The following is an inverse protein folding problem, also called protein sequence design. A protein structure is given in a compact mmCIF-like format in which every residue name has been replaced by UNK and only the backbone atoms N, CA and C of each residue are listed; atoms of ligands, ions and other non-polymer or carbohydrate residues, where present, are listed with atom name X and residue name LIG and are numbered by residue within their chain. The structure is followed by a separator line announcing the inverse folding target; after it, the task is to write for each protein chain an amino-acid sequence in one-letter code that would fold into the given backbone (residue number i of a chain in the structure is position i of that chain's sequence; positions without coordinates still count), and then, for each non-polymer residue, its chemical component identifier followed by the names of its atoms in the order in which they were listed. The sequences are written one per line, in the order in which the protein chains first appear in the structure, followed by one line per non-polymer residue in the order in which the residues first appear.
data_IF_248059230667
#
_entry.id   IF_248059230667
#
_cell.length_a   1.000
_cell.length_b   1.000
_cell.length_c   1.000
_cell.angle_alpha   90.00
_cell.angle_beta   90.00
_cell.angle_gamma   90.00
#
_symmetry.space_group_name_H-M   'P 1'
#
loop_
_entity.id
_entity.type
_entity.pdbx_description
1 polymer ?
#
# COMPACT_ATOMS: atom_id res chain seq x y z
N UNK A 1 2.19 -2.09 -24.45
CA UNK A 1 3.29 -3.61 -24.46
C UNK A 1 3.45 -3.58 -22.62
N UNK A 2 3.87 -2.68 -22.26
CA UNK A 2 4.15 -2.54 -20.67
C UNK A 2 3.52 -3.12 -19.63
N UNK A 3 2.16 -2.20 -19.53
CA UNK A 3 1.09 -2.94 -18.97
C UNK A 3 0.08 -3.76 -18.88
N UNK A 4 0.47 -4.94 -20.30
CA UNK A 4 0.02 -5.80 -20.39
C UNK A 4 1.18 -7.06 -19.55
N UNK A 5 2.28 -6.22 -19.80
CA UNK A 5 3.63 -7.57 -18.76
C UNK A 5 3.60 -7.28 -17.13
N UNK A 6 3.19 -6.17 -17.00
CA UNK A 6 2.62 -6.12 -15.74
C UNK A 6 1.70 -6.63 -15.27
N UNK A 7 0.71 -6.40 -15.55
CA UNK A 7 -0.97 -7.17 -15.78
C UNK A 7 -1.06 -8.84 -15.51
N UNK A 8 0.30 -9.49 -16.51
CA UNK A 8 0.26 -10.69 -16.88
C UNK A 8 1.34 -11.30 -15.23
N UNK A 9 2.38 -10.54 -15.06
CA UNK A 9 3.10 -11.01 -13.74
C UNK A 9 2.57 -10.34 -12.54
N UNK A 10 1.16 -9.74 -12.60
CA UNK A 10 0.50 -9.75 -11.49
C UNK A 10 -0.03 -10.57 -11.28
N UNK A 11 -0.90 -11.07 -12.06
CA UNK A 11 -2.12 -12.10 -12.57
C UNK A 11 -1.16 -13.66 -11.93
N UNK A 12 0.10 -13.83 -12.73
CA UNK A 12 0.59 -14.96 -12.34
C UNK A 12 0.77 -15.25 -10.77
N UNK A 13 1.32 -14.27 -10.13
CA UNK A 13 1.90 -14.07 -8.64
C UNK A 13 0.74 -13.59 -7.71
N UNK A 14 -0.60 -12.99 -8.00
CA UNK A 14 -1.71 -12.51 -7.28
C UNK A 14 -1.93 -12.96 -5.96
N UNK A 15 -2.01 -13.83 -5.53
CA UNK A 15 -1.93 -14.16 -4.01
C UNK A 15 -0.63 -14.08 -3.15
N UNK A 16 0.48 -13.97 -4.22
CA UNK A 16 1.55 -14.00 -3.22
C UNK A 16 1.94 -12.39 -2.94
N UNK A 17 2.19 -11.27 -4.20
CA UNK A 17 1.75 -10.05 -3.77
C UNK A 17 0.40 -9.23 -2.94
N UNK A 18 -0.78 -10.16 -3.28
CA UNK A 18 -1.54 -10.08 -2.17
C UNK A 18 -1.29 -10.24 -0.65
N UNK A 19 -0.55 -11.38 -0.70
CA UNK A 19 -0.19 -11.43 1.06
C UNK A 19 0.82 -10.94 1.09
N UNK A 20 1.89 -10.25 0.60
CA UNK A 20 3.34 -9.50 0.44
C UNK A 20 2.61 -8.26 1.07
N UNK A 21 1.41 -7.54 0.39
CA UNK A 21 1.08 -6.53 0.61
C UNK A 21 0.11 -6.19 2.14
N UNK A 22 -0.96 -7.33 2.41
CA UNK A 22 -1.05 -7.53 3.70
C UNK A 22 -0.20 -7.55 4.83
N UNK A 23 0.95 -8.85 4.54
CA UNK A 23 1.55 -8.80 5.80
C UNK A 23 2.50 -6.94 5.89
N UNK A 24 2.58 -6.19 4.91
CA UNK A 24 3.28 -4.80 4.75
C UNK A 24 2.43 -4.27 5.40
N UNK A 25 1.09 -4.12 5.40
CA UNK A 25 0.39 -3.77 6.08
C UNK A 25 -0.02 -4.13 7.73
N UNK A 26 -0.18 -5.11 7.89
CA UNK A 26 -0.01 -5.54 9.29
C UNK A 26 1.04 -4.84 10.30
N UNK A 27 2.15 -4.96 9.65
CA UNK A 27 3.53 -4.80 9.65
C UNK A 27 3.40 -3.40 10.54
N UNK A 28 2.86 -2.48 9.21
CA UNK A 28 2.94 -0.76 9.66
C UNK A 28 2.27 -0.41 10.66
N UNK A 29 0.83 -1.41 10.96
CA UNK A 29 0.28 -0.60 12.28
C UNK A 29 0.63 -1.17 13.31
N UNK A 30 1.35 -2.62 12.83
CA UNK A 30 2.00 -3.00 14.42
C UNK A 30 3.11 -2.04 14.93
N UNK A 31 3.92 -1.43 13.71
CA UNK A 31 5.02 -0.86 14.07
C UNK A 31 4.32 0.63 14.89
N UNK A 32 3.37 1.31 14.50
CA UNK A 32 2.81 2.47 14.40
C UNK A 32 2.27 2.47 16.12
N UNK A 33 1.57 1.44 16.47
CA UNK A 33 0.52 0.71 17.59
C UNK A 33 1.53 0.79 18.52
N UNK A 34 2.87 -0.26 18.59
CA UNK A 34 3.91 -0.20 19.42
C UNK A 34 4.52 0.95 20.21
N UNK A 35 5.06 1.49 18.83
CA UNK A 35 6.04 3.00 19.13
C UNK A 35 5.04 4.11 19.29
N UNK A 36 4.21 4.51 18.82
CA UNK A 36 3.40 5.56 18.80
C UNK A 36 4.24 6.70 18.36
N UNK A 37 4.19 7.61 18.50
CA UNK A 37 5.36 8.92 18.34
C UNK A 37 6.47 8.63 17.69
N UNK A 38 7.12 8.15 18.35
CA UNK A 38 8.42 7.56 18.18
C UNK A 38 8.64 6.24 17.33
N UNK A 39 7.61 6.09 16.62
CA UNK A 39 7.73 4.96 15.14
C UNK A 39 8.62 6.10 14.40
N UNK A 40 9.42 5.16 13.35
CA UNK A 40 9.93 6.19 11.66
C UNK A 40 9.03 6.34 11.33
N UNK A 41 8.58 7.30 11.32
CA UNK A 41 6.88 7.95 10.40
C UNK A 41 6.88 7.90 9.54
N UNK A 42 7.77 8.66 8.75
CA UNK A 42 8.36 8.77 7.41
C UNK A 42 8.20 7.24 6.49
N UNK A 43 8.95 6.57 7.24
CA UNK A 43 9.07 5.22 6.72
C UNK A 43 7.91 4.18 6.71
N UNK A 44 7.23 4.39 7.65
CA UNK A 44 5.61 3.52 7.76
C UNK A 44 4.94 4.28 6.54
N UNK A 45 5.20 5.23 6.62
CA UNK A 45 3.92 6.33 5.33
C UNK A 45 4.50 5.48 3.88
N UNK A 46 5.26 5.56 3.99
CA UNK A 46 6.03 5.01 2.42
C UNK A 46 5.89 3.60 2.58
N UNK A 47 6.05 2.55 3.39
CA UNK A 47 5.88 1.31 3.48
C UNK A 47 4.37 1.00 2.93
N UNK A 48 3.83 1.73 3.95
CA UNK A 48 1.85 1.58 3.48
C UNK A 48 1.22 2.00 2.43
N UNK A 49 2.11 3.05 1.86
CA UNK A 49 1.87 3.63 0.23
C UNK A 49 2.09 2.34 -0.39
N UNK A 50 3.46 2.02 -0.85
CA UNK A 50 3.71 0.45 -1.27
C UNK A 50 2.29 -0.11 -1.36
N UNK A 51 2.49 -0.94 0.00
CA UNK A 51 1.20 -1.93 0.31
C UNK A 51 0.16 -1.68 -0.51
N UNK A 52 -0.31 -0.53 -0.42
CA UNK A 52 -1.80 0.00 -0.83
C UNK A 52 -1.86 0.59 -2.37
N UNK A 53 -0.98 0.65 -3.63
CA UNK A 53 -0.33 0.83 -4.33
C UNK A 53 -0.83 -1.10 -4.76
N UNK A 54 -0.47 -1.39 -4.31
CA UNK A 54 0.40 -3.10 -4.71
C UNK A 54 -1.21 -3.83 -4.57
N UNK A 55 -1.68 -3.89 -3.04
CA UNK A 55 -3.46 -4.21 -2.72
C UNK A 55 -4.64 -3.89 -3.81
N UNK A 56 -4.15 -2.38 -4.26
CA UNK A 56 -5.05 -1.48 -5.24
C UNK A 56 -5.23 -2.25 -6.78
N UNK A 57 -3.55 -2.95 -7.11
CA UNK A 57 -3.57 -3.35 -8.26
C UNK A 57 -3.99 -4.42 -8.47
N UNK A 58 -4.05 -5.47 -7.80
CA UNK A 58 -4.55 -6.45 -6.83
C UNK A 58 -6.23 -6.72 -7.07
N UNK A 59 -6.73 -5.39 -6.71
CA UNK A 59 -8.28 -5.36 -6.47
C UNK A 59 -8.43 -4.95 -7.50
N UNK A 60 -7.85 -3.99 -7.86
CA UNK A 60 -8.57 -4.10 -9.46
C UNK A 60 -8.61 -5.14 -10.71
N UNK A 61 -7.21 -5.56 -10.73
CA UNK A 61 -7.37 -7.07 -11.63
C UNK A 61 -8.82 -8.03 -11.09
N UNK A 62 -8.94 -7.96 -9.71
CA UNK A 62 -10.17 -8.78 -9.48
C UNK A 62 -11.66 -8.44 -9.29
N UNK A 63 -11.72 -7.14 -9.85
CA UNK A 63 -12.32 -6.28 -10.12
C UNK A 63 -13.31 -6.30 -8.40
N UNK A 64 -12.53 -5.80 -7.79
CA UNK A 64 -13.31 -5.89 -6.11
C UNK A 64 -13.43 -3.96 -6.07
N UNK A 65 -13.93 -3.74 -6.42
CA UNK A 65 -14.95 -2.18 -6.13
C UNK A 65 -14.43 -1.42 -4.53
N UNK A 66 -15.03 -1.99 -3.78
CA UNK A 66 -15.01 -1.45 -2.63
C UNK A 66 -13.40 -1.53 -1.94
N UNK A 67 -12.58 -3.14 -2.02
CA UNK A 67 -10.89 -3.23 -1.70
C UNK A 67 -10.24 -2.57 -3.13
N UNK A 68 -10.89 -1.93 -4.26
CA UNK A 68 -10.19 -0.68 -5.09
C UNK A 68 -10.12 -0.01 -4.55
N UNK A 69 -11.88 1.10 -4.09
CA UNK A 69 -11.80 2.02 -3.36
C UNK A 69 -10.65 2.55 -2.50
N UNK A 70 -11.08 1.37 -0.93
CA UNK A 70 -9.90 1.28 -0.23
C UNK A 70 -8.70 1.89 0.02
N UNK A 71 -8.14 1.17 -1.17
CA UNK A 71 -6.94 1.14 -1.57
C UNK A 71 -6.12 2.36 -2.02
N UNK A 72 -6.68 2.68 -2.88
CA UNK A 72 -6.69 3.95 -3.36
C UNK A 72 -7.35 5.23 -2.59
N UNK A 73 -7.93 5.25 -1.86
CA UNK A 73 -8.17 5.95 -0.31
C UNK A 73 -6.81 6.03 0.44
N UNK A 74 -6.39 4.69 0.84
CA UNK A 74 -5.00 4.61 1.44
C UNK A 74 -3.36 5.62 0.61
N UNK A 75 -3.74 5.08 -0.85
CA UNK A 75 -2.41 6.11 -1.25
C UNK A 75 -2.76 7.17 -1.28
N UNK A 76 -3.65 7.68 -1.28
CA UNK A 76 -3.95 9.42 -1.32
C UNK A 76 -3.38 10.23 -0.03
N UNK A 77 -4.03 9.88 1.48
CA UNK A 77 -3.70 9.37 2.72
C UNK A 77 -2.15 9.65 2.82
N UNK A 78 -1.81 8.23 2.34
CA UNK A 78 -0.24 7.50 2.64
C UNK A 78 0.64 9.21 1.78
N UNK A 79 0.46 9.75 0.65
CA UNK A 79 0.93 10.98 -0.43
C UNK A 79 0.28 11.97 0.60
N UNK A 80 -0.02 12.14 1.73
CA UNK A 80 -0.44 13.23 2.60
C UNK A 80 0.81 13.27 3.81
N UNK A 81 0.17 11.83 4.26
CA UNK A 81 1.77 11.58 5.35
C UNK A 81 2.73 11.75 5.09
N UNK A 82 3.23 11.26 3.85
CA UNK A 82 4.44 11.04 3.55
C UNK A 82 4.77 12.69 3.94
N UNK A 83 4.09 13.69 2.66
CA UNK A 83 4.69 14.90 2.19
C UNK A 83 4.39 15.64 3.56
N UNK A 84 3.57 15.48 4.98
CA UNK A 84 3.15 16.26 6.22
C UNK A 84 5.04 15.09 7.23
N UNK A 85 5.15 14.50 7.01
CA UNK A 85 6.45 14.02 7.76
C UNK A 85 7.67 14.41 6.91
N UNK A 86 8.06 14.50 5.96
CA UNK A 86 8.90 15.33 5.34
C UNK A 86 9.50 16.84 5.65
N UNK A 87 8.35 17.83 6.03
CA UNK A 87 8.26 18.65 6.13
C UNK A 87 7.77 19.45 5.06
N UNK A 88 7.01 19.34 4.13
CA UNK A 88 6.97 20.24 2.66
C UNK A 88 5.55 20.74 3.35
N UNK A 89 4.20 20.29 4.40
CA UNK A 89 2.83 20.76 4.60
C UNK A 89 2.94 21.13 6.07
#
# INVERSE_FOLDING_TARGET
MTLRLANGLVLRYLKTIEMVGVLMRIFSFTLVSWLGPESPFLFVWVFNTIDAVMLSWCSALKKDAAYTLLNVFWIMVGVIGISRASGWL
#
